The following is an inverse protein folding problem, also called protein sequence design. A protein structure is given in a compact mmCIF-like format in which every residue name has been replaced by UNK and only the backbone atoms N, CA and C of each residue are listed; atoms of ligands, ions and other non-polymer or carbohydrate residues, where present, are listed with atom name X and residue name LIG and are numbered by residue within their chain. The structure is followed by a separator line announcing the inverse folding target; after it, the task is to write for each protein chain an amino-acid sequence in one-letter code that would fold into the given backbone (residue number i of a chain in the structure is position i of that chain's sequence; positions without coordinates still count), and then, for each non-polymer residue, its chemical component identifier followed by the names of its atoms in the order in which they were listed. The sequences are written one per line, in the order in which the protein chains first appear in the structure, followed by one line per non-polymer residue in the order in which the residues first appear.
data_IF_794791346072
#
_entry.id   IF_794791346072
#
_cell.length_a   1.000
_cell.length_b   1.000
_cell.length_c   1.000
_cell.angle_alpha   90.00
_cell.angle_beta   90.00
_cell.angle_gamma   90.00
#
_symmetry.space_group_name_H-M   'P 1'
#
loop_
_entity.id
_entity.type
_entity.pdbx_description
1 polymer ?
#
# COMPACT_ATOMS: atom_id res chain seq x y z
N UNK A 1 10.55 -23.09 -14.62
CA UNK A 1 8.79 -22.82 -14.11
C UNK A 1 9.32 -21.73 -12.85
N UNK A 2 9.94 -21.23 -12.98
CA UNK A 2 10.17 -19.96 -11.46
C UNK A 2 10.18 -18.65 -11.99
N UNK A 3 9.28 -18.19 -11.29
CA UNK A 3 9.00 -17.00 -11.55
C UNK A 3 8.94 -16.07 -10.16
N UNK A 4 10.45 -16.13 -10.07
CA UNK A 4 10.90 -15.33 -8.59
C UNK A 4 12.27 -14.96 -8.87
N UNK A 5 12.61 -15.25 -10.16
CA UNK A 5 14.76 -14.77 -10.28
C UNK A 5 15.03 -13.33 -11.37
N UNK A 6 13.16 -12.41 -11.55
CA UNK A 6 13.91 -11.76 -12.17
C UNK A 6 13.72 -10.40 -11.82
N UNK A 7 14.18 -9.92 -10.62
CA UNK A 7 14.01 -8.95 -9.57
C UNK A 7 15.91 -8.69 -9.57
N UNK A 8 16.62 -9.27 -10.58
CA UNK A 8 17.75 -9.13 -10.92
C UNK A 8 17.89 -7.29 -11.53
N UNK A 9 18.07 -6.51 -10.13
CA UNK A 9 18.62 -5.08 -10.78
C UNK A 9 19.93 -5.40 -11.25
N UNK A 10 19.87 -4.98 -12.67
CA UNK A 10 21.47 -5.39 -13.62
C UNK A 10 22.62 -3.96 -12.96
N UNK A 11 23.55 -3.74 -12.16
CA UNK A 11 24.51 -2.89 -11.86
C UNK A 11 25.39 -3.64 -12.83
N UNK A 12 25.31 -3.58 -14.69
CA UNK A 12 26.37 -3.89 -15.31
C UNK A 12 26.68 -2.57 -16.19
N UNK A 13 27.48 -1.46 -15.68
CA UNK A 13 28.03 -1.07 -16.67
C UNK A 13 29.32 -0.27 -15.66
N UNK A 14 30.60 -1.11 -15.83
CA UNK A 14 31.95 -0.95 -15.99
C UNK A 14 32.46 -0.66 -16.98
N UNK A 15 32.87 0.92 -16.97
CA UNK A 15 33.86 1.63 -17.78
C UNK A 15 34.09 2.45 -17.16
N UNK A 16 34.75 2.53 -16.39
CA UNK A 16 36.53 2.30 -16.48
C UNK A 16 37.03 2.56 -17.57
N UNK A 17 37.88 3.63 -17.79
CA UNK A 17 38.88 3.89 -18.36
C UNK A 17 38.78 4.05 -20.11
N UNK A 18 38.12 5.82 -20.28
CA UNK A 18 39.09 6.16 -21.03
C UNK A 18 39.22 7.75 -21.43
N UNK A 19 40.48 8.14 -21.32
CA UNK A 19 40.73 9.60 -21.23
C UNK A 19 40.33 10.27 -22.43
N UNK A 20 40.70 12.01 -21.94
CA UNK A 20 40.80 13.38 -23.03
C UNK A 20 39.51 13.81 -23.15
N UNK A 21 38.88 14.71 -22.37
CA UNK A 21 37.95 15.83 -23.17
C UNK A 21 37.52 16.95 -21.80
N UNK A 22 38.63 17.82 -21.54
CA UNK A 22 38.52 18.87 -20.89
C UNK A 22 38.29 19.72 -21.67
N UNK A 23 36.58 20.20 -21.71
CA UNK A 23 36.25 21.57 -22.56
C UNK A 23 34.61 21.08 -22.59
N UNK A 24 33.84 21.23 -21.46
CA UNK A 24 32.21 21.17 -21.78
C UNK A 24 32.63 22.55 -20.68
N UNK A 25 32.17 24.05 -21.02
CA UNK A 25 31.88 24.50 -19.90
C UNK A 25 30.94 24.51 -18.48
N UNK A 26 31.35 24.17 -18.21
CA UNK A 26 30.26 24.57 -16.51
C UNK A 26 29.36 25.60 -17.15
N UNK A 27 28.23 24.81 -17.47
CA UNK A 27 26.79 26.02 -17.71
C UNK A 27 26.71 26.00 -15.91
N UNK A 28 27.00 26.72 -15.06
CA UNK A 28 26.22 27.36 -13.71
C UNK A 28 24.71 26.90 -13.92
N UNK A 29 24.09 26.23 -13.62
CA UNK A 29 23.00 26.09 -12.16
C UNK A 29 23.39 25.35 -11.40
N UNK A 30 24.19 26.24 -10.51
CA UNK A 30 24.61 26.48 -8.94
C UNK A 30 22.62 26.11 -8.72
N UNK A 31 22.40 24.42 -8.30
CA UNK A 31 21.00 23.80 -7.33
C UNK A 31 21.88 24.74 -5.99
N UNK A 32 21.16 25.83 -5.07
CA UNK A 32 21.27 26.34 -3.91
C UNK A 32 21.02 24.77 -2.75
N UNK A 33 21.84 23.82 -2.70
CA UNK A 33 22.01 23.09 -1.51
C UNK A 33 21.79 21.92 -2.04
N UNK A 34 22.64 21.28 -2.27
CA UNK A 34 23.21 19.89 -2.84
C UNK A 34 23.22 19.27 -1.36
N UNK A 35 22.19 19.12 -0.48
CA UNK A 35 21.99 18.34 0.62
C UNK A 35 22.22 17.13 -0.17
N UNK A 36 23.23 16.10 -0.11
CA UNK A 36 23.36 14.68 -0.75
C UNK A 36 22.53 13.64 -0.07
N UNK A 37 21.08 14.14 0.47
CA UNK A 37 20.14 13.85 1.19
C UNK A 37 18.99 13.08 0.16
N UNK A 38 18.79 11.67 0.55
CA UNK A 38 17.78 10.90 -0.16
C UNK A 38 15.95 11.93 -0.46
N UNK A 39 16.16 12.78 0.33
CA UNK A 39 14.76 13.62 0.64
C UNK A 39 14.92 15.20 0.07
N UNK A 40 14.43 16.18 -0.27
CA UNK A 40 14.25 16.85 -1.05
C UNK A 40 13.65 17.94 0.43
N UNK A 41 14.08 18.97 0.95
CA UNK A 41 14.24 19.73 1.41
C UNK A 41 12.52 20.25 2.26
N UNK A 42 11.30 19.74 1.41
CA UNK A 42 9.96 19.58 1.29
C UNK A 42 9.78 18.12 2.06
N UNK A 43 10.47 17.27 2.22
CA UNK A 43 10.51 15.64 2.18
C UNK A 43 9.66 15.20 0.89
N UNK A 44 9.75 15.67 0.19
CA UNK A 44 9.58 14.90 -1.54
C UNK A 44 10.56 14.23 -2.18
N UNK A 45 10.14 13.07 -2.56
CA UNK A 45 10.65 11.73 -3.54
C UNK A 45 11.29 13.10 -4.01
N UNK A 46 12.83 13.10 -4.86
CA UNK A 46 13.65 13.35 -5.78
C UNK A 46 13.38 12.71 -7.30
N UNK A 47 13.23 13.23 -8.32
CA UNK A 47 12.88 13.01 -9.90
C UNK A 47 13.51 11.90 -10.16
N UNK A 48 14.42 11.05 -9.90
CA UNK A 48 14.87 9.86 -10.15
C UNK A 48 14.56 8.92 -9.18
N UNK A 49 14.20 9.03 -7.99
CA UNK A 49 13.10 7.85 -7.30
C UNK A 49 11.60 7.79 -7.35
N UNK A 50 11.49 9.07 -7.91
CA UNK A 50 9.47 8.58 -8.64
C UNK A 50 9.59 8.01 -9.95
N UNK A 51 10.61 7.94 -10.60
CA UNK A 51 10.65 6.87 -12.00
C UNK A 51 10.84 5.18 -11.35
N UNK A 52 11.48 5.24 -10.57
CA UNK A 52 12.03 3.88 -10.09
C UNK A 52 11.22 3.23 -9.38
N UNK A 53 9.97 4.14 -8.79
CA UNK A 53 8.74 3.66 -7.59
C UNK A 53 7.72 3.36 -8.55
N UNK A 54 7.41 4.11 -9.88
CA UNK A 54 6.24 3.93 -10.53
C UNK A 54 5.71 2.44 -10.73
N UNK A 55 6.53 1.47 -11.09
CA UNK A 55 5.86 0.25 -11.64
C UNK A 55 5.64 -0.25 -9.94
N UNK A 56 5.55 -0.11 -8.66
CA UNK A 56 5.14 -0.42 -7.37
C UNK A 56 4.06 -0.03 -6.89
N UNK A 57 3.87 1.52 -7.06
CA UNK A 57 2.65 2.06 -6.30
C UNK A 57 1.30 1.11 -6.99
N UNK A 58 1.22 1.14 -8.36
CA UNK A 58 0.09 0.52 -8.72
C UNK A 58 -0.10 -1.12 -7.98
N UNK A 59 0.91 -1.96 -8.63
CA UNK A 59 0.99 -2.93 -7.54
C UNK A 59 0.84 -3.31 -6.19
N UNK A 60 0.91 -2.50 -5.33
CA UNK A 60 0.55 -2.61 -4.04
C UNK A 60 -0.74 -2.08 -3.70
N UNK A 61 -0.95 -0.75 -4.87
CA UNK A 61 -2.03 -0.07 -3.92
C UNK A 61 -3.33 -1.37 -4.75
N UNK A 62 -3.18 -1.98 -5.86
CA UNK A 62 -4.17 -3.19 -6.25
C UNK A 62 -4.22 -4.02 -5.01
N UNK A 63 -2.86 -4.59 -4.35
CA UNK A 63 -3.15 -5.38 -3.61
C UNK A 63 -4.06 -5.21 -2.05
N UNK A 64 -3.42 -3.60 -1.90
CA UNK A 64 -4.64 -3.41 -0.58
C UNK A 64 -5.80 -2.84 -0.59
N UNK A 65 -6.33 -2.59 -2.37
CA UNK A 65 -7.88 -2.87 -2.67
C UNK A 65 -8.60 -4.21 -2.67
N UNK A 66 -7.76 -5.27 -3.12
CA UNK A 66 -7.78 -6.27 -3.26
C UNK A 66 -8.88 -6.93 -1.37
N UNK A 67 -7.52 -6.50 -1.05
CA UNK A 67 -7.47 -6.58 0.45
C UNK A 67 -8.95 -6.34 1.54
N UNK A 68 -8.85 -5.14 1.05
CA UNK A 68 -10.23 -4.00 1.48
C UNK A 68 -11.35 -4.76 0.87
N UNK A 69 -11.24 -5.29 -0.20
CA UNK A 69 -12.58 -5.48 -1.14
C UNK A 69 -13.10 -6.68 -1.11
N UNK A 70 -12.06 -7.74 -0.62
CA UNK A 70 -12.15 -8.82 0.42
C UNK A 70 -13.12 -9.01 1.72
N UNK A 71 -12.51 -7.83 3.03
CA UNK A 71 -12.61 -8.02 4.21
C UNK A 71 -14.30 -7.65 3.87
N UNK A 72 -14.30 -6.65 3.24
CA UNK A 72 -15.58 -5.79 2.71
C UNK A 72 -16.61 -6.51 2.49
N UNK A 73 -16.06 -7.56 1.44
CA UNK A 73 -17.13 -8.59 0.89
C UNK A 73 -17.73 -9.77 1.88
N UNK A 74 -16.67 -9.99 2.70
CA UNK A 74 -17.20 -10.92 3.76
C UNK A 74 -18.27 -10.17 4.71
N UNK A 75 -17.69 -9.38 5.21
CA UNK A 75 -19.11 -8.15 6.38
C UNK A 75 -20.21 -7.88 5.82
N UNK A 76 -20.15 -7.45 4.15
CA UNK A 76 -21.27 -7.40 3.34
C UNK A 76 -22.27 -8.50 3.46
N UNK A 77 -21.97 -9.38 3.09
CA UNK A 77 -22.00 -11.11 2.59
C UNK A 77 -22.55 -11.01 3.72
N UNK A 78 -22.34 -11.41 5.31
CA UNK A 78 -22.66 -11.97 6.89
C UNK A 78 -23.59 -11.12 6.93
N UNK A 79 -23.55 -9.71 6.78
CA UNK A 79 -25.39 -9.06 6.47
C UNK A 79 -26.19 -9.28 6.02
N UNK A 80 -26.43 -9.66 4.89
CA UNK A 80 -27.75 -10.04 3.85
C UNK A 80 -27.44 -11.38 3.82
N UNK A 81 -26.67 -12.06 4.59
CA UNK A 81 -26.98 -13.75 4.66
C UNK A 81 -28.06 -14.24 6.01
N UNK A 82 -27.54 -13.14 7.09
CA UNK A 82 -28.46 -13.27 8.73
C UNK A 82 -29.73 -12.38 8.46
N UNK A 83 -29.83 -11.64 7.65
CA UNK A 83 -30.81 -11.27 7.34
C UNK A 83 -31.97 -11.55 7.00
N UNK A 84 -31.83 -12.37 6.47
CA UNK A 84 -33.03 -13.51 5.22
C UNK A 84 -33.33 -14.83 6.23
N UNK A 85 -32.78 -14.69 7.52
CA UNK A 85 -33.67 -15.69 8.24
C UNK A 85 -34.44 -15.60 9.17
N UNK A 86 -35.74 -16.72 8.64
CA UNK A 86 -37.06 -16.25 9.31
C UNK A 86 -36.79 -16.72 10.85
N UNK A 87 -36.73 -15.77 11.85
CA UNK A 87 -36.69 -16.59 13.06
C UNK A 87 -37.75 -16.60 13.81
N UNK A 88 -38.85 -17.71 12.83
CA UNK A 88 -40.25 -18.25 13.38
C UNK A 88 -39.69 -19.03 14.71
N UNK A 89 -39.13 -19.74 14.43
CA UNK A 89 -38.80 -20.85 15.36
C UNK A 89 -37.93 -20.20 16.67
N UNK A 90 -38.25 -18.87 16.97
CA UNK A 90 -37.54 -17.82 18.41
C UNK A 90 -38.82 -17.15 18.79
N UNK A 91 -39.56 -17.91 19.84
CA UNK A 91 -40.70 -17.24 20.82
C UNK A 91 -40.60 -16.25 21.22
N UNK A 92 -40.84 -15.26 20.66
CA UNK A 92 -40.52 -14.24 21.45
C UNK A 92 -41.21 -13.95 22.84
N UNK A 93 -41.28 -13.99 23.93
CA UNK A 93 -42.01 -13.62 25.16
C UNK A 93 -42.13 -11.93 24.58
N UNK A 94 -43.60 -11.93 24.59
CA UNK A 94 -44.49 -10.73 24.49
C UNK A 94 -44.06 -9.84 25.69
N UNK A 95 -43.60 -10.60 26.71
CA UNK A 95 -43.62 -9.68 28.24
C UNK A 95 -42.09 -9.82 28.49
N UNK A 96 -41.57 -8.80 28.99
CA UNK A 96 -39.73 -8.01 29.30
C UNK A 96 -39.91 -9.30 30.08
N UNK A 97 -39.21 -9.93 30.53
CA UNK A 97 -38.08 -10.58 31.75
C UNK A 97 -38.61 -9.72 33.03
N UNK A 98 -39.02 -10.31 34.00
CA UNK A 98 -39.65 -9.83 35.52
C UNK A 98 -38.51 -9.94 36.24
N UNK A 99 -37.49 -9.10 36.66
CA UNK A 99 -36.50 -9.12 37.42
C UNK A 99 -36.98 -10.58 38.41
N UNK A 100 -36.12 -11.18 39.01
CA UNK A 100 -36.11 -12.47 39.67
C UNK A 100 -36.30 -11.79 41.27
N UNK A 101 -37.15 -11.75 41.43
CA UNK A 101 -37.34 -11.40 43.28
C UNK A 101 -37.01 -12.39 44.17
N UNK A 102 -35.85 -12.30 44.53
CA UNK A 102 -35.07 -13.05 45.53
C UNK A 102 -36.27 -12.91 47.01
N UNK A 103 -36.96 -13.81 47.18
CA UNK A 103 -37.70 -13.74 48.92
C UNK A 103 -36.40 -14.90 50.05
N UNK A 104 -36.38 -13.80 50.90
CA UNK A 104 -35.83 -14.98 51.75
C UNK A 104 -36.61 -15.41 52.51
#
# INVERSE_FOLDING_TARGET
MNLWSEIAIQPKLLMEEDAVGMTHPCSLFTQPGTQNSYYDRRYRQGPALIRARRPYVFKTAALGVALAGLSFSIYWYTLKAIGQDDFDDVKVPDEPRKPIENKK
#
